data_IF_850191852438
#
_entry.id   IF_850191852438
#
_cell.length_a   1.000
_cell.length_b   1.000
_cell.length_c   1.000
_cell.angle_alpha   90.00
_cell.angle_beta   90.00
_cell.angle_gamma   90.00
#
_symmetry.space_group_name_H-M   'P 1'
#
loop_
_entity.id
_entity.type
_entity.pdbx_description
1 polymer ?
#
# COMPACT_ATOMS: atom_id res chain seq x y z
N UNK A 1 -1.88 17.59 25.73
CA UNK A 1 -2.96 17.30 24.81
C UNK A 1 -2.51 15.42 24.16
N UNK A 2 -3.68 14.94 24.14
CA UNK A 2 -3.49 13.46 24.04
C UNK A 2 -4.18 13.03 22.39
N UNK A 3 -2.94 12.26 21.47
CA UNK A 3 -3.62 11.66 20.60
C UNK A 3 -4.23 9.96 20.69
N UNK A 4 -5.08 9.74 19.85
CA UNK A 4 -5.85 8.60 19.72
C UNK A 4 -5.49 7.43 18.36
N UNK A 5 -4.82 6.61 19.11
CA UNK A 5 -4.57 5.47 17.25
C UNK A 5 -5.58 4.15 17.66
N UNK A 6 -6.11 3.92 16.42
CA UNK A 6 -7.11 3.21 15.81
C UNK A 6 -6.79 1.93 15.35
N UNK A 7 -7.01 1.08 16.09
CA UNK A 7 -6.89 -0.65 15.26
C UNK A 7 -7.53 -0.54 14.42
N UNK A 8 -6.80 -1.04 12.90
CA UNK A 8 -7.53 -1.76 11.80
C UNK A 8 -8.39 -2.75 12.09
N UNK A 9 -9.06 -3.03 11.57
CA UNK A 9 -9.51 -4.86 10.99
C UNK A 9 -9.97 -4.64 9.81
N UNK A 10 -9.17 -5.16 8.72
CA UNK A 10 -9.32 -5.13 7.51
C UNK A 10 -9.93 -5.91 6.56
N UNK A 11 -10.86 -5.83 6.01
CA UNK A 11 -11.90 -6.95 5.12
C UNK A 11 -11.70 -7.19 3.65
N UNK A 12 -11.41 -7.92 2.70
CA UNK A 12 -10.88 -8.26 1.87
C UNK A 12 -11.59 -9.27 1.01
N UNK A 13 -12.36 -8.69 -0.24
CA UNK A 13 -13.06 -9.53 -0.98
C UNK A 13 -14.60 -10.91 0.07
N UNK A 14 -14.76 -9.73 1.33
CA UNK A 14 -15.84 -10.24 2.20
C UNK A 14 -15.45 -11.20 3.14
N UNK A 15 -14.07 -11.16 3.50
CA UNK A 15 -13.48 -12.07 4.62
C UNK A 15 -12.41 -10.66 5.37
N UNK A 16 -12.42 -11.16 7.00
CA UNK A 16 -11.40 -10.32 7.37
C UNK A 16 -9.79 -11.11 6.98
N UNK A 17 -9.33 -10.02 6.87
CA UNK A 17 -7.96 -10.79 7.26
C UNK A 17 -7.31 -10.56 8.21
N UNK A 18 -6.77 -11.80 9.06
CA UNK A 18 -6.43 -11.92 10.41
C UNK A 18 -4.87 -12.07 10.53
N UNK A 19 -4.26 -12.19 9.21
CA UNK A 19 -2.99 -12.62 9.01
C UNK A 19 -2.08 -11.71 8.16
N UNK A 20 -1.07 -11.95 7.25
CA UNK A 20 -0.77 -11.51 6.09
C UNK A 20 -0.01 -9.85 6.56
N UNK A 21 -0.03 -9.03 5.75
CA UNK A 21 0.56 -7.15 5.91
C UNK A 21 -0.53 -6.76 6.88
N UNK A 22 -1.88 -6.82 6.48
CA UNK A 22 -2.85 -6.11 7.17
C UNK A 22 -3.17 -6.23 9.24
N UNK A 23 -2.23 -7.57 9.28
CA UNK A 23 -2.67 -8.14 10.65
C UNK A 23 -2.26 -7.22 11.87
N UNK A 24 -3.15 -6.84 12.97
CA UNK A 24 -2.74 -5.87 13.93
C UNK A 24 -2.11 -4.37 13.61
N UNK A 25 -2.46 -3.97 12.62
CA UNK A 25 -1.98 -2.39 12.12
C UNK A 25 -2.89 -1.37 13.17
N UNK A 26 -2.17 -0.03 13.56
CA UNK A 26 -3.13 0.74 14.19
C UNK A 26 -2.47 2.25 13.79
N UNK A 27 -3.47 2.74 13.31
CA UNK A 27 -2.91 4.08 12.86
C UNK A 27 -3.12 5.32 13.76
N UNK A 28 -2.69 6.23 14.43
CA UNK A 28 -2.94 7.78 14.55
C UNK A 28 -4.32 8.49 14.01
N UNK A 29 -5.34 8.47 14.39
CA UNK A 29 -6.00 8.92 13.35
C UNK A 29 -6.65 10.21 13.86
N UNK A 30 -6.44 10.97 15.15
CA UNK A 30 -7.23 12.21 15.99
C UNK A 30 -6.23 12.50 16.83
N UNK A 31 -6.20 13.86 16.68
CA UNK A 31 -4.91 14.16 17.31
C UNK A 31 -5.04 15.55 17.40
N UNK A 32 -4.90 16.63 18.78
CA UNK A 32 -5.33 17.90 19.07
C UNK A 32 -3.58 18.66 18.08
N UNK A 33 -3.20 18.08 17.41
CA UNK A 33 -1.72 18.84 17.80
C UNK A 33 -2.08 19.34 16.51
N UNK A 34 -1.86 20.88 16.53
CA UNK A 34 -1.42 21.94 15.36
C UNK A 34 0.22 21.57 14.98
N UNK A 35 1.10 20.76 15.38
CA UNK A 35 2.33 20.26 14.90
C UNK A 35 2.36 19.13 14.25
N UNK A 36 1.25 18.38 13.91
CA UNK A 36 1.23 17.33 13.23
C UNK A 36 1.18 17.73 11.47
N UNK A 37 2.25 16.58 11.02
CA UNK A 37 2.33 16.40 9.76
C UNK A 37 1.77 14.78 9.13
N UNK A 38 1.29 15.46 7.94
CA UNK A 38 1.56 13.72 6.85
C UNK A 38 2.35 13.82 6.17
N UNK A 39 3.08 12.56 6.71
CA UNK A 39 4.38 12.12 5.60
C UNK A 39 4.21 10.89 4.62
N UNK A 40 4.32 11.08 3.77
CA UNK A 40 4.30 10.68 1.90
C UNK A 40 2.89 10.63 1.26
N UNK A 41 2.24 10.54 0.06
CA UNK A 41 1.40 10.47 -0.47
C UNK A 41 0.48 8.95 -0.20
N UNK A 42 1.01 8.53 0.02
CA UNK A 42 0.50 7.01 -0.09
C UNK A 42 1.14 6.13 0.96
N UNK A 43 -0.05 5.81 2.16
CA UNK A 43 0.77 5.04 3.45
C UNK A 43 0.62 6.64 4.39
N UNK A 44 -0.31 7.43 4.22
CA UNK A 44 0.07 8.80 5.08
C UNK A 44 0.07 8.09 6.78
N UNK A 45 1.41 8.46 7.17
CA UNK A 45 1.32 8.63 8.55
C UNK A 45 1.60 9.87 9.26
N UNK A 46 1.16 9.20 10.23
CA UNK A 46 0.50 10.78 11.42
C UNK A 46 1.67 10.79 12.33
N UNK A 47 2.80 11.28 12.48
CA UNK A 47 3.74 12.13 13.55
C UNK A 47 3.25 12.53 13.99
N UNK A 48 3.27 12.64 15.35
CA UNK A 48 2.96 13.63 16.85
C UNK A 48 3.85 13.34 17.84
N UNK A 49 4.17 14.36 18.52
CA UNK A 49 5.32 14.34 19.53
C UNK A 49 4.27 13.82 20.82
N UNK A 50 2.87 13.69 20.74
CA UNK A 50 2.06 14.03 21.79
C UNK A 50 1.74 12.61 21.94
N UNK A 51 1.74 12.01 23.20
CA UNK A 51 1.15 10.81 24.02
C UNK A 51 0.15 10.06 23.28
N UNK A 52 0.01 9.11 22.99
CA UNK A 52 -0.93 8.40 22.01
C UNK A 52 -1.58 7.36 22.26
N UNK A 53 -2.94 7.05 23.28
CA UNK A 53 -3.56 6.16 23.54
C UNK A 53 -4.50 5.61 22.48
N UNK A 54 -4.59 3.93 22.09
CA UNK A 54 -5.16 3.41 21.38
C UNK A 54 -7.03 3.15 21.57
N UNK A 55 -7.77 3.53 20.87
CA UNK A 55 -9.07 2.85 20.80
C UNK A 55 -9.16 1.65 21.42
N UNK A 56 -9.72 1.45 21.80
CA UNK A 56 -10.81 -0.03 21.94
C UNK A 56 -11.38 -0.65 20.96
N UNK A 57 -12.52 0.62 20.04
CA UNK A 57 -13.42 0.25 19.32
C UNK A 57 -11.77 0.10 17.99
N UNK A 58 -12.07 -1.28 16.92
CA UNK A 58 -11.60 -1.16 15.66
C UNK A 58 -12.39 -0.43 14.80
N UNK A 59 -11.38 0.33 13.87
CA UNK A 59 -12.04 0.79 12.69
C UNK A 59 -12.10 -0.60 11.72
N UNK A 60 -13.57 -0.86 11.26
CA UNK A 60 -13.63 -2.29 10.04
C UNK A 60 -13.02 -1.17 8.75
N UNK A 61 -11.92 -1.41 8.17
CA UNK A 61 -12.08 -1.34 6.80
C UNK A 61 -11.95 -1.86 5.70
N UNK A 62 -13.18 -2.29 4.71
CA UNK A 62 -13.07 -2.24 3.51
C UNK A 62 -12.07 -2.19 2.17
N UNK A 63 -11.06 -2.81 2.29
CA UNK A 63 -10.42 -2.28 1.16
C UNK A 63 -10.45 -2.80 -0.35
N UNK A 64 -11.28 -3.81 -0.53
CA UNK A 64 -11.40 -4.24 -1.62
C UNK A 64 -12.74 -4.84 -1.78
N UNK A 65 -13.89 -4.83 -2.06
CA UNK A 65 -15.28 -5.16 -2.66
C UNK A 65 -15.34 -6.50 -3.48
N UNK A 66 -14.49 -6.24 -4.69
CA UNK A 66 -14.17 -6.64 -5.53
C UNK A 66 -12.63 -6.66 -6.12
N UNK A 67 -12.41 -7.86 -6.91
CA UNK A 67 -11.16 -7.80 -7.83
C UNK A 67 -11.36 -6.43 -8.54
N UNK A 68 -12.00 -5.96 -9.24
CA UNK A 68 -12.01 -4.91 -9.84
C UNK A 68 -12.21 -3.68 -9.10
N UNK A 69 -12.12 -3.25 -8.88
CA UNK A 69 -12.33 -2.24 -7.94
C UNK A 69 -10.57 -1.98 -7.45
N UNK A 70 -10.27 -3.31 -6.67
CA UNK A 70 -8.96 -3.72 -5.97
C UNK A 70 -8.35 -3.30 -7.41
N UNK A 71 -8.10 -3.88 -8.50
CA UNK A 71 -7.63 -3.55 -9.59
C UNK A 71 -7.32 -2.01 -9.76
N UNK A 72 -8.13 -1.29 -10.19
CA UNK A 72 -8.22 0.00 -10.42
C UNK A 72 -7.50 0.76 -8.66
N UNK A 73 -8.07 0.48 -7.32
CA UNK A 73 -6.88 1.04 -6.62
C UNK A 73 -5.73 0.88 -6.68
N UNK A 74 -5.26 -0.18 -6.59
CA UNK A 74 -3.97 -0.79 -7.48
C UNK A 74 -2.48 0.10 -8.35
N UNK A 75 -3.80 0.56 -9.80
CA UNK A 75 -3.06 1.13 -10.37
C UNK A 75 -2.99 2.61 -9.88
N UNK A 76 -4.04 3.39 -9.58
CA UNK A 76 -4.04 4.54 -8.86
C UNK A 76 -3.21 4.43 -7.72
N UNK A 77 -2.68 3.91 -6.95
CA UNK A 77 -1.80 4.14 -6.02
C UNK A 77 -0.22 3.59 -6.38
N UNK A 78 -0.37 2.99 -7.58
CA UNK A 78 1.15 2.36 -7.94
C UNK A 78 1.83 3.73 -8.32
N UNK A 79 0.70 4.34 -9.13
CA UNK A 79 1.36 5.55 -9.87
C UNK A 79 1.56 6.37 -9.16
N UNK A 80 0.87 6.89 -7.85
CA UNK A 80 1.18 8.13 -6.88
C UNK A 80 2.62 7.52 -6.32
N UNK A 81 2.74 6.22 -5.62
CA UNK A 81 3.69 5.71 -5.32
C UNK A 81 5.44 6.09 -5.90
N UNK A 82 5.11 6.17 -7.48
CA UNK A 82 6.35 5.46 -8.54
C UNK A 82 6.98 7.45 -8.48
N UNK A 83 5.42 8.05 -9.11
CA UNK A 83 5.70 10.07 -8.90
C UNK A 83 6.62 9.77 -7.48
N UNK A 84 6.05 9.75 -6.24
CA UNK A 84 7.04 10.13 -5.37
C UNK A 84 8.55 9.49 -5.12
N UNK A 85 9.08 8.34 -5.43
CA UNK A 85 9.71 7.69 -5.49
C UNK A 85 10.32 8.40 -6.80
N UNK A 86 9.97 9.10 -7.73
CA UNK A 86 11.25 9.57 -8.52
C UNK A 86 11.49 11.09 -8.32
N UNK A 87 10.08 11.82 -8.08
CA UNK A 87 10.64 13.39 -7.56
C UNK A 87 11.38 13.42 -6.05
N UNK A 88 11.69 11.78 -5.35
CA UNK A 88 12.91 11.72 -4.63
C UNK A 88 14.25 11.27 -5.24
N UNK A 89 14.14 11.44 -6.46
CA UNK A 89 15.52 10.81 -7.36
C UNK A 89 15.57 9.40 -7.04
N UNK A 90 14.81 8.43 -6.49
CA UNK A 90 15.39 7.05 -6.60
C UNK A 90 15.28 6.61 -8.06
N UNK A 91 16.02 6.11 -8.12
CA UNK A 91 16.19 4.83 -8.93
C UNK A 91 15.36 3.75 -8.75
N UNK A 92 15.15 3.08 -9.93
CA UNK A 92 15.44 1.03 -9.76
C UNK A 92 15.83 0.27 -10.72
N UNK A 93 15.96 -1.01 -10.69
CA UNK A 93 16.88 -1.49 -11.47
C UNK A 93 16.09 -2.88 -11.90
N UNK A 94 16.40 -3.59 -12.99
CA UNK A 94 15.19 -4.55 -13.54
C UNK A 94 15.32 -5.78 -12.49
N UNK A 95 16.60 -5.78 -11.59
CA UNK A 95 16.65 -6.79 -10.74
C UNK A 95 15.27 -6.39 -9.69
N UNK A 96 15.12 -5.45 -9.08
CA UNK A 96 14.27 -4.77 -8.13
C UNK A 96 12.97 -5.01 -8.54
N UNK A 97 12.81 -4.64 -9.81
CA UNK A 97 11.72 -5.02 -10.25
C UNK A 97 11.25 -6.71 -10.36
N UNK A 98 12.01 -7.84 -10.23
CA UNK A 98 11.84 -9.27 -10.43
C UNK A 98 11.88 -9.70 -8.66
N UNK A 99 12.89 -9.09 -7.78
CA UNK A 99 13.37 -9.64 -6.96
C UNK A 99 11.99 -9.17 -5.79
N UNK A 100 11.80 -7.98 -5.58
CA UNK A 100 11.23 -7.35 -4.96
C UNK A 100 9.65 -7.90 -4.75
N UNK A 101 9.01 -8.06 -5.62
CA UNK A 101 7.70 -8.59 -5.86
C UNK A 101 7.61 -10.01 -5.53
N UNK A 102 8.53 -10.87 -5.57
CA UNK A 102 8.40 -12.19 -5.13
C UNK A 102 9.07 -12.22 -3.71
N UNK A 103 10.00 -11.45 -2.96
CA UNK A 103 10.34 -11.24 -1.79
C UNK A 103 9.19 -10.31 -0.29
N UNK A 104 7.79 -9.56 -1.66
CA UNK A 104 6.94 -9.18 -1.02
C UNK A 104 6.04 -10.31 -0.75
N UNK A 105 5.45 -11.13 -1.85
CA UNK A 105 4.74 -12.54 -1.96
C UNK A 105 5.31 -13.12 -1.04
N UNK A 106 6.26 -14.01 -0.53
CA UNK A 106 7.19 -14.49 0.03
C UNK A 106 6.88 -14.40 1.60
N UNK A 107 6.98 -13.07 2.01
CA UNK A 107 7.02 -12.11 3.16
C UNK A 107 5.75 -12.29 3.77
N UNK A 108 4.86 -11.62 2.61
CA UNK A 108 3.11 -11.87 3.25
C UNK A 108 2.37 -12.66 3.48
N UNK A 109 2.99 -14.15 2.54
CA UNK A 109 2.52 -15.46 2.59
C UNK A 109 2.45 -16.10 3.39
N UNK A 110 4.08 -16.39 3.42
CA UNK A 110 4.65 -17.10 4.15
C UNK A 110 5.10 -16.71 5.47
N UNK A 111 5.74 -15.80 5.61
CA UNK A 111 6.28 -15.26 7.06
C UNK A 111 5.45 -14.48 7.77
N UNK A 112 4.85 -13.55 7.19
CA UNK A 112 2.80 -13.59 7.92
C UNK A 112 2.17 -14.52 7.94
N UNK A 113 2.55 -15.28 7.82
CA UNK A 113 1.31 -16.41 7.46
C UNK A 113 -0.02 -16.42 6.66
N UNK A 114 -0.14 -15.10 6.14
CA UNK A 114 -1.04 -14.90 5.13
C UNK A 114 -1.93 -16.33 4.28
N UNK A 115 -1.17 -17.00 4.11
CA UNK A 115 -1.96 -18.64 3.94
C UNK A 115 -3.05 -19.09 4.81
N UNK A 116 -2.85 -18.54 6.12
CA UNK A 116 -3.56 -19.21 7.36
C UNK A 116 -5.49 -18.22 6.96
N UNK A 117 -5.26 -17.66 6.35
CA UNK A 117 -6.51 -16.21 5.56
C UNK A 117 -7.23 -17.41 4.47
N UNK A 118 -6.55 -18.20 4.04
CA UNK A 118 -7.03 -19.05 2.56
C UNK A 118 -7.31 -18.19 1.59
N UNK A 119 -7.77 -18.63 0.86
CA UNK A 119 -8.20 -17.58 -1.04
C UNK A 119 -7.78 -16.45 -0.69
N UNK A 120 -8.61 -15.96 0.15
CA UNK A 120 -8.26 -13.93 0.35
C UNK A 120 -7.25 -13.91 1.00
N UNK A 121 -6.58 -14.74 1.46
CA UNK A 121 -4.80 -14.33 2.11
C UNK A 121 -4.33 -14.64 0.99
N UNK A 122 -3.75 -15.67 0.08
CA UNK A 122 -3.25 -15.85 -1.27
C UNK A 122 -3.46 -14.74 -2.18
N UNK A 123 -4.92 -14.24 -2.17
CA UNK A 123 -5.22 -13.01 -3.27
C UNK A 123 -4.19 -11.94 -2.89
N UNK A 124 -4.81 -11.45 -1.49
CA UNK A 124 -4.02 -9.93 -1.08
C UNK A 124 -3.10 -10.22 -1.39
N UNK A 125 -1.88 -11.73 -0.61
CA UNK A 125 -0.48 -11.21 -0.90
C UNK A 125 -0.25 -11.14 -2.55
N UNK A 126 -0.89 -11.88 -2.96
CA UNK A 126 -0.41 -11.97 -4.91
C UNK A 126 -0.79 -10.03 -5.11
N UNK A 127 -1.96 -9.58 -4.50
CA UNK A 127 -2.23 -8.20 -5.17
C UNK A 127 -1.08 -7.22 -4.32
N UNK A 128 -0.42 -7.32 -2.68
CA UNK A 128 0.81 -6.44 -2.67
C UNK A 128 1.86 -6.79 -3.14
N UNK A 129 2.03 -8.11 -3.63
CA UNK A 129 3.43 -8.19 -4.63
C UNK A 129 3.07 -7.20 -6.06
N UNK A 130 1.97 -7.50 -6.58
CA UNK A 130 2.22 -6.88 -7.78
C UNK A 130 1.64 -5.56 -7.35
N UNK A 131 1.83 -4.80 -6.55
CA UNK A 131 2.00 -3.53 -5.79
C UNK A 131 3.29 -2.78 -6.18
N UNK A 132 3.68 -3.57 -5.46
CA UNK A 132 5.31 -3.59 -5.43
C UNK A 132 5.80 -3.68 -6.84
N UNK A 133 5.85 -4.58 -7.90
CA UNK A 133 5.62 -4.76 -9.27
C UNK A 133 5.45 -3.46 -9.81
N UNK A 134 4.43 -3.28 -10.05
CA UNK A 134 3.99 -2.10 -10.95
C UNK A 134 4.52 -0.83 -10.25
N UNK A 135 4.64 -0.31 -9.43
CA UNK A 135 5.42 0.84 -8.52
C UNK A 135 7.00 0.65 -9.27
N UNK A 136 7.31 -0.32 -9.41
CA UNK A 136 9.01 -0.20 -9.33
C UNK A 136 9.09 -0.28 -11.40
N UNK A 137 8.02 -0.91 -11.51
CA UNK A 137 8.15 -1.18 -13.60
C UNK A 137 7.48 0.79 -13.74
N UNK A 138 6.81 1.00 -13.02
CA UNK A 138 6.38 2.53 -13.46
C UNK A 138 7.29 3.41 -13.30
N UNK A 139 8.21 2.80 -12.01
CA UNK A 139 9.25 4.11 -11.82
C UNK A 139 10.38 4.12 -12.39
N UNK A 140 10.86 2.67 -12.81
CA UNK A 140 11.90 2.47 -13.79
C UNK A 140 11.56 3.32 -15.20
N UNK A 141 10.18 3.29 -16.07
CA UNK A 141 10.02 3.94 -17.13
C UNK A 141 9.97 5.37 -16.39
N UNK A 142 9.83 5.92 -15.66
CA UNK A 142 9.54 7.26 -14.79
C UNK A 142 11.65 7.87 -15.27
N UNK A 143 12.17 6.83 -14.88
CA UNK A 143 13.98 7.52 -14.71
C UNK A 143 14.75 7.07 -15.98
N UNK A 144 13.62 6.61 -16.94
CA UNK A 144 13.98 6.39 -18.45
C UNK A 144 13.78 7.62 -19.12
N UNK A 145 13.77 7.30 -20.40
CA UNK A 145 13.91 8.96 -21.18
C UNK A 145 12.33 8.97 -21.65
N UNK A 146 11.58 7.75 -21.49
CA UNK A 146 10.12 8.22 -22.12
C UNK A 146 9.05 7.76 -20.51
N UNK A 147 8.92 9.02 -20.05
CA UNK A 147 8.15 8.93 -19.10
C UNK A 147 6.85 9.33 -19.51
N UNK A 148 6.32 9.66 -20.59
CA UNK A 148 4.42 9.49 -21.02
C UNK A 148 4.05 8.01 -20.71
N UNK A 149 5.41 6.85 -20.62
CA UNK A 149 4.41 5.35 -21.02
C UNK A 149 3.89 4.87 -19.52
N UNK A 150 4.03 6.01 -18.79
CA UNK A 150 3.80 5.47 -17.41
C UNK A 150 1.91 5.80 -17.43
N UNK A 151 1.17 6.40 -17.80
CA UNK A 151 -0.21 6.91 -16.96
C UNK A 151 -1.19 6.63 -18.43
N UNK A 152 -0.28 5.52 -19.84
CA UNK A 152 -1.14 5.55 -20.78
C UNK A 152 -2.14 6.69 -21.77
N UNK A 153 -1.56 8.05 -21.24
CA UNK A 153 -2.33 8.91 -22.15
C UNK A 153 -2.20 9.11 -23.58
N UNK A 154 -2.77 8.08 -24.22
CA UNK A 154 -3.74 8.47 -25.33
C UNK A 154 -2.73 8.68 -26.75
N UNK A 155 -1.81 7.71 -27.30
CA UNK A 155 -0.96 8.23 -28.24
C UNK A 155 -1.65 7.35 -29.36
N UNK A 156 -2.31 6.50 -29.02
CA UNK A 156 -2.90 5.21 -30.06
C UNK A 156 -4.62 5.95 -30.54
N UNK A 157 -4.56 7.14 -30.65
CA UNK A 157 -5.74 7.82 -31.52
C UNK A 157 -5.02 7.64 -33.05
N UNK A 158 -5.46 6.25 -33.94
CA UNK A 158 -5.48 6.62 -34.89
C UNK A 158 -7.03 6.99 -35.92
#
# INVERSE_FOLDING_TARGET
MTSYAVARREFFLGKELRFGEPAGKTFVRLSNDTAARWKRPVHEVWETETPTRTLHTPLVHYSGTSVGQFGKKLNYYTDINSRHLFEQMVRTSWIEIVLYPMGKFVYNYFLKQGFRDGTQGFLHAMFMSMHSFLTRAKLYVLNSRHPELVSGSNQYRT
#
